data_IF_786113780291
#
_entry.id   IF_786113780291
#
_cell.length_a   1.000
_cell.length_b   1.000
_cell.length_c   1.000
_cell.angle_alpha   90.00
_cell.angle_beta   90.00
_cell.angle_gamma   90.00
#
_symmetry.space_group_name_H-M   'P 1'
#
loop_
_entity.id
_entity.type
_entity.pdbx_description
1 polymer ?
#
# COMPACT_ATOMS: atom_id res chain seq x y z
N UNK A 1 -32.63 -5.06 1.35
CA UNK A 1 -31.11 -5.08 2.67
C UNK A 1 -29.93 -5.14 1.23
N UNK A 2 -29.32 -4.03 1.27
CA UNK A 2 -28.41 -3.53 0.19
C UNK A 2 -27.16 -4.49 -0.36
N UNK A 3 -26.83 -4.73 -1.43
CA UNK A 3 -25.78 -5.57 -1.84
C UNK A 3 -24.35 -5.01 -1.08
N UNK A 4 -24.45 -3.77 -0.48
CA UNK A 4 -23.58 -3.30 -0.14
C UNK A 4 -22.55 -3.74 1.59
N UNK A 5 -24.19 -4.42 1.80
CA UNK A 5 -24.37 -4.52 3.65
C UNK A 5 -23.68 -6.52 2.91
N UNK A 6 -24.41 -6.81 2.44
CA UNK A 6 -22.96 -8.37 2.52
C UNK A 6 -22.08 -8.50 1.43
N UNK A 7 -21.53 -7.23 0.83
CA UNK A 7 -20.24 -6.93 0.64
C UNK A 7 -19.08 -6.83 1.70
N UNK A 8 -20.06 -5.64 2.25
CA UNK A 8 -18.99 -5.27 3.27
C UNK A 8 -18.81 -6.92 4.35
N UNK A 9 -19.94 -7.70 4.52
CA UNK A 9 -19.98 -8.54 5.52
C UNK A 9 -19.11 -9.99 4.70
N UNK A 10 -19.23 -10.05 3.63
CA UNK A 10 -18.46 -11.19 3.33
C UNK A 10 -17.12 -11.08 3.29
N UNK A 11 -16.59 -9.40 3.49
CA UNK A 11 -14.92 -8.88 3.14
C UNK A 11 -14.70 -8.89 4.33
N UNK A 12 -15.10 -8.48 5.46
CA UNK A 12 -15.23 -8.66 6.77
C UNK A 12 -14.35 -10.29 7.24
N UNK A 13 -15.86 -10.80 6.84
CA UNK A 13 -15.49 -12.62 6.75
C UNK A 13 -14.35 -13.35 6.32
N UNK A 14 -13.79 -12.63 5.07
CA UNK A 14 -12.86 -12.88 4.54
C UNK A 14 -11.50 -12.39 5.32
N UNK A 15 -11.06 -11.42 5.60
CA UNK A 15 -10.26 -10.45 6.10
C UNK A 15 -10.09 -11.37 7.69
N UNK A 16 -11.03 -11.52 8.33
CA UNK A 16 -10.72 -12.39 9.32
C UNK A 16 -10.17 -13.85 9.10
N UNK A 17 -10.85 -14.73 8.45
CA UNK A 17 -10.17 -16.03 7.84
C UNK A 17 -8.91 -16.17 7.30
N UNK A 18 -8.75 -15.23 6.27
CA UNK A 18 -7.07 -14.68 6.05
C UNK A 18 -6.30 -14.39 7.33
N UNK A 19 -6.68 -13.87 8.47
CA UNK A 19 -5.90 -13.33 9.49
C UNK A 19 -5.74 -14.45 9.92
N UNK A 20 -6.65 -15.12 10.69
CA UNK A 20 -6.78 -16.66 11.45
C UNK A 20 -5.68 -17.84 10.92
N UNK A 21 -6.39 -17.73 9.60
CA UNK A 21 -5.13 -18.72 8.54
C UNK A 21 -4.27 -18.63 8.80
N UNK A 22 -3.69 -17.49 8.49
CA UNK A 22 -2.08 -17.11 8.66
C UNK A 22 -1.32 -17.54 10.05
N UNK A 23 -2.09 -16.98 10.86
CA UNK A 23 -1.58 -17.05 12.32
C UNK A 23 -1.92 -18.47 12.48
N UNK A 24 -2.55 -19.65 12.28
CA UNK A 24 -3.01 -20.65 12.27
C UNK A 24 -1.65 -21.69 11.70
N UNK A 25 -1.51 -21.34 10.47
CA UNK A 25 -0.02 -22.09 10.02
C UNK A 25 1.21 -21.77 10.36
N UNK A 26 1.13 -20.47 10.95
CA UNK A 26 2.77 -20.42 11.20
C UNK A 26 2.74 -21.10 13.02
N UNK A 27 1.30 -20.83 13.47
CA UNK A 27 2.05 -21.32 15.10
C UNK A 27 1.84 -23.34 14.72
N UNK A 28 1.70 -23.21 13.44
CA UNK A 28 2.07 -25.24 13.34
C UNK A 28 3.73 -25.29 13.49
N UNK A 29 4.44 -24.05 12.95
CA UNK A 29 5.90 -24.51 13.02
C UNK A 29 5.98 -24.22 14.79
N UNK A 30 6.89 -25.18 15.60
CA UNK A 30 7.81 -24.88 16.26
C UNK A 30 9.06 -23.70 16.03
N UNK A 31 9.61 -23.88 14.94
CA UNK A 31 10.71 -22.64 14.55
C UNK A 31 10.35 -22.83 13.10
N UNK A 32 10.44 -21.23 12.39
CA UNK A 32 10.45 -20.71 11.24
C UNK A 32 11.55 -21.02 10.58
N UNK A 33 11.89 -21.46 9.41
CA UNK A 33 12.87 -22.11 8.64
C UNK A 33 13.55 -20.49 7.85
N UNK A 34 15.33 -20.22 8.36
CA UNK A 34 15.41 -18.85 7.55
C UNK A 34 14.96 -18.50 6.11
N UNK A 35 14.95 -19.11 5.31
CA UNK A 35 14.45 -18.77 4.00
C UNK A 35 13.25 -18.38 3.84
N UNK A 36 12.02 -19.00 4.94
CA UNK A 36 10.49 -18.43 5.16
C UNK A 36 10.34 -17.07 5.57
N UNK A 37 11.24 -16.76 6.86
CA UNK A 37 11.25 -16.00 7.49
C UNK A 37 11.71 -14.60 6.74
N UNK A 38 12.78 -14.91 6.24
CA UNK A 38 13.17 -14.13 4.73
C UNK A 38 12.71 -13.55 3.94
N UNK A 39 12.07 -14.41 3.70
CA UNK A 39 10.55 -14.07 2.64
C UNK A 39 9.78 -13.16 3.32
N UNK A 40 8.91 -13.52 4.39
CA UNK A 40 7.72 -12.90 4.98
C UNK A 40 8.60 -11.18 5.37
N UNK A 41 9.42 -11.51 5.90
CA UNK A 41 10.04 -10.05 5.99
C UNK A 41 10.11 -9.39 4.40
N UNK A 42 9.79 -9.80 3.57
CA UNK A 42 9.97 -8.85 2.27
C UNK A 42 8.91 -8.58 1.69
N UNK A 43 7.64 -9.47 2.65
CA UNK A 43 6.19 -9.54 1.88
C UNK A 43 5.82 -7.96 2.30
N UNK A 44 6.14 -7.07 3.12
CA UNK A 44 5.50 -5.69 3.47
C UNK A 44 5.47 -4.64 2.16
N UNK A 45 7.17 -4.55 1.97
CA UNK A 45 7.63 -3.80 1.14
C UNK A 45 7.25 -4.64 -0.26
N UNK A 46 7.39 -5.60 -0.64
CA UNK A 46 6.88 -6.36 -2.28
C UNK A 46 5.17 -5.79 -2.35
N UNK A 47 4.14 -5.83 -1.22
CA UNK A 47 2.95 -5.09 -1.27
C UNK A 47 2.61 -3.79 -1.62
N UNK A 48 3.98 -3.26 -1.14
CA UNK A 48 3.59 -1.94 -1.18
C UNK A 48 4.14 -1.08 -2.65
N UNK A 49 5.07 -1.83 -3.20
CA UNK A 49 5.66 -1.71 -4.18
C UNK A 49 4.59 -2.35 -5.87
N UNK A 50 3.50 -3.24 -5.29
CA UNK A 50 2.52 -3.54 -6.01
C UNK A 50 1.48 -2.69 -6.39
N UNK A 51 1.21 -1.37 -5.25
CA UNK A 51 0.36 -1.14 -4.58
C UNK A 51 0.78 0.60 -5.56
N UNK A 52 1.91 0.81 -5.63
CA UNK A 52 2.34 1.70 -6.05
C UNK A 52 2.78 1.73 -7.66
N UNK A 53 3.26 0.39 -8.15
CA UNK A 53 4.01 0.29 -9.60
C UNK A 53 2.67 0.80 -10.44
N UNK A 54 1.51 0.16 -10.78
CA UNK A 54 1.05 0.17 -11.77
C UNK A 54 0.66 1.86 -11.94
N UNK A 55 0.20 2.55 -10.66
CA UNK A 55 -0.11 3.80 -10.50
C UNK A 55 1.04 4.58 -11.18
N UNK A 56 2.44 4.30 -11.10
CA UNK A 56 3.32 5.09 -11.91
C UNK A 56 3.40 4.46 -13.36
N UNK A 57 3.14 3.65 -13.72
CA UNK A 57 3.08 3.09 -14.93
C UNK A 57 1.66 3.57 -16.15
N UNK A 58 0.83 4.32 -15.41
CA UNK A 58 -0.61 4.59 -15.87
C UNK A 58 -0.74 6.24 -15.18
N UNK A 59 0.49 6.89 -14.79
CA UNK A 59 0.59 8.04 -14.13
C UNK A 59 0.86 9.31 -15.44
N UNK A 60 -0.31 9.84 -15.55
CA UNK A 60 0.33 11.50 -16.40
C UNK A 60 1.51 12.13 -15.52
N UNK A 61 1.95 13.52 -16.66
CA UNK A 61 3.07 14.21 -15.93
C UNK A 61 2.80 14.64 -14.70
N UNK A 62 1.22 15.24 -14.51
CA UNK A 62 0.66 15.65 -13.14
C UNK A 62 1.09 14.50 -11.94
N UNK A 63 0.89 13.56 -12.08
CA UNK A 63 0.88 12.32 -11.42
C UNK A 63 2.68 11.73 -10.86
N UNK A 64 3.14 11.79 -11.73
CA UNK A 64 5.26 12.22 -12.16
C UNK A 64 5.56 12.76 -11.07
N UNK A 65 4.82 14.56 -11.61
CA UNK A 65 5.90 15.53 -10.60
C UNK A 65 5.00 15.53 -9.29
N UNK A 66 4.50 15.09 -8.91
CA UNK A 66 3.62 14.88 -7.63
C UNK A 66 4.62 13.78 -6.94
N UNK A 67 4.39 12.69 -7.69
CA UNK A 67 5.88 11.22 -7.08
C UNK A 67 7.36 11.77 -6.67
N UNK A 68 7.78 12.58 -7.67
CA UNK A 68 9.28 13.05 -7.89
C UNK A 68 9.08 13.90 -6.36
N UNK A 69 8.64 14.54 -6.20
CA UNK A 69 8.48 15.45 -4.90
C UNK A 69 8.20 15.05 -3.66
N UNK A 70 7.35 14.00 -3.41
CA UNK A 70 7.23 13.26 -2.98
C UNK A 70 8.09 12.10 -2.17
N UNK A 71 8.73 11.68 -3.21
CA UNK A 71 10.35 11.21 -3.24
C UNK A 71 10.87 11.97 -2.44
N UNK A 72 11.55 13.30 -3.06
CA UNK A 72 12.58 13.81 -2.54
C UNK A 72 12.39 14.41 -1.02
N UNK A 73 10.92 14.70 -0.50
CA UNK A 73 10.79 15.27 1.13
C UNK A 73 10.35 13.46 1.57
N UNK A 74 10.41 12.61 0.93
CA UNK A 74 10.58 11.73 2.42
C UNK A 74 11.93 11.20 2.52
N UNK A 75 12.89 11.41 1.70
CA UNK A 75 14.39 11.13 1.77
C UNK A 75 14.73 11.90 3.41
N UNK A 76 13.85 13.35 3.35
CA UNK A 76 14.60 14.04 4.55
C UNK A 76 13.30 14.60 5.63
N UNK A 77 12.24 14.44 5.50
CA UNK A 77 10.90 14.70 6.31
C UNK A 77 10.30 13.95 7.16
N UNK A 78 9.64 13.82 8.01
CA UNK A 78 8.38 13.02 8.50
C UNK A 78 7.51 12.70 7.46
N UNK A 79 7.05 11.40 7.92
CA UNK A 79 5.16 10.83 6.91
C UNK A 79 4.46 12.12 6.74
N UNK A 80 3.83 13.28 7.37
CA UNK A 80 3.10 14.15 7.14
C UNK A 80 3.74 14.96 6.36
N UNK A 81 4.96 15.81 6.30
CA UNK A 81 5.54 16.65 5.24
C UNK A 81 5.12 16.23 4.02
N UNK A 82 5.89 14.76 4.02
CA UNK A 82 5.57 14.12 2.66
C UNK A 82 4.73 14.09 2.00
N UNK A 83 3.63 13.47 3.14
CA UNK A 83 2.03 13.66 2.27
C UNK A 83 1.60 14.86 1.96
N UNK A 84 2.00 15.69 2.42
CA UNK A 84 1.22 17.28 2.02
C UNK A 84 1.99 17.68 1.32
N UNK A 85 3.09 18.00 1.41
CA UNK A 85 4.03 17.86 0.19
C UNK A 85 3.53 17.17 -1.43
N UNK A 86 3.19 16.47 -1.48
CA UNK A 86 2.78 15.20 -2.46
C UNK A 86 1.45 15.65 -3.24
N UNK A 87 0.81 15.54 -2.20
CA UNK A 87 -1.15 16.09 -2.08
C UNK A 87 -1.09 17.50 -3.04
N UNK A 88 -0.22 18.38 -2.48
CA UNK A 88 -0.15 19.83 -2.97
C UNK A 88 0.44 19.71 -4.19
N UNK A 89 1.09 19.07 -4.51
CA UNK A 89 1.48 18.96 -5.82
C UNK A 89 1.04 18.44 -6.80
N UNK A 90 0.12 17.39 -6.50
CA UNK A 90 -0.89 16.97 -7.62
C UNK A 90 -2.28 17.53 -7.57
N UNK A 91 -2.43 18.15 -6.69
CA UNK A 91 -3.52 18.98 -6.59
C UNK A 91 -3.30 20.24 -7.80
N UNK A 92 -2.49 21.28 -7.41
CA UNK A 92 -1.84 22.20 -8.06
C UNK A 92 -1.61 21.56 -9.77
N UNK A 93 -0.88 20.63 -9.97
CA UNK A 93 -0.71 20.15 -10.92
C UNK A 93 -1.70 19.73 -12.22
N UNK A 94 -2.82 19.03 -11.43
CA UNK A 94 -4.01 18.58 -11.85
C UNK A 94 -4.70 19.95 -12.46
N UNK A 95 -4.54 20.90 -11.69
CA UNK A 95 -4.97 22.26 -11.79
C UNK A 95 -5.02 23.04 -12.83
N UNK A 96 -4.06 22.83 -13.50
CA UNK A 96 -3.03 23.67 -14.27
C UNK A 96 -2.50 22.41 -15.86
N UNK A 97 -2.96 21.52 -15.85
CA UNK A 97 -2.59 20.29 -16.45
C UNK A 97 -3.55 19.51 -16.91
N UNK A 98 -4.97 19.56 -16.07
CA UNK A 98 -6.13 18.89 -16.44
C UNK A 98 -7.12 19.81 -17.28
#
# INVERSE_FOLDING_TARGET
>A
MSTTFWIILAGAVATYLTRVGGHLVISRFETIHPRVEAGLNAVPAAVLTTLVAPELLHAGPAEWAALIVTVLVSLRCGLMAMFLAGAAVLIIARQFMG
#
